data_IF_821051284037
#
_entry.id   IF_821051284037
#
_cell.length_a   1.000
_cell.length_b   1.000
_cell.length_c   1.000
_cell.angle_alpha   90.00
_cell.angle_beta   90.00
_cell.angle_gamma   90.00
#
_symmetry.space_group_name_H-M   'P 1'
#
loop_
_entity.id
_entity.type
_entity.pdbx_description
1 polymer ?
#
# COMPACT_ATOMS: atom_id res chain seq x y z
N UNK A 1 -49.88 8.55 -89.89
CA UNK A 1 -48.61 7.32 -89.88
C UNK A 1 -48.02 8.19 -88.03
N UNK A 2 -49.18 7.84 -86.96
CA UNK A 2 -48.27 8.30 -85.96
C UNK A 2 -47.53 7.65 -85.17
N UNK A 3 -46.30 8.21 -84.89
CA UNK A 3 -45.32 8.03 -83.81
C UNK A 3 -45.65 8.42 -82.56
N UNK A 4 -45.52 7.71 -82.03
CA UNK A 4 -45.22 8.15 -80.38
C UNK A 4 -44.06 8.40 -80.22
N UNK A 5 -44.09 9.42 -79.30
CA UNK A 5 -42.10 9.50 -78.54
C UNK A 5 -42.82 9.15 -77.00
N UNK A 6 -42.16 8.22 -76.29
CA UNK A 6 -42.42 8.18 -75.03
C UNK A 6 -41.44 8.90 -74.58
N UNK A 7 -42.14 9.71 -73.53
CA UNK A 7 -40.95 10.79 -72.63
C UNK A 7 -40.52 9.49 -71.49
N UNK A 8 -39.74 9.71 -71.65
CA UNK A 8 -39.45 9.16 -70.04
C UNK A 8 -38.79 10.16 -69.17
N UNK A 9 -40.08 10.19 -67.99
CA UNK A 9 -39.41 11.13 -67.01
C UNK A 9 -38.49 10.05 -65.97
N UNK A 10 -37.32 10.66 -66.01
CA UNK A 10 -36.19 9.65 -65.38
C UNK A 10 -36.36 10.76 -64.14
N UNK A 11 -37.30 10.37 -63.10
CA UNK A 11 -37.49 10.91 -61.54
C UNK A 11 -35.95 10.17 -60.54
N UNK A 12 -34.65 11.68 -60.72
CA UNK A 12 -33.96 10.76 -59.56
C UNK A 12 -34.57 10.75 -58.58
N UNK A 13 -35.02 10.21 -57.21
CA UNK A 13 -35.18 10.01 -56.48
C UNK A 13 -33.94 9.91 -55.25
N UNK A 14 -33.89 11.51 -54.72
CA UNK A 14 -32.75 11.63 -54.39
C UNK A 14 -33.16 11.53 -52.25
N UNK A 15 -34.65 11.27 -52.34
CA UNK A 15 -34.95 10.89 -50.82
C UNK A 15 -34.58 9.91 -50.80
N UNK A 16 -34.59 8.84 -51.41
CA UNK A 16 -34.59 7.24 -50.86
C UNK A 16 -32.99 7.26 -50.31
N UNK A 17 -32.21 7.61 -50.93
CA UNK A 17 -30.67 7.98 -50.78
C UNK A 17 -30.43 8.50 -49.03
N UNK A 18 -30.96 9.31 -48.99
CA UNK A 18 -31.01 10.56 -47.70
C UNK A 18 -31.88 9.79 -46.60
N UNK A 19 -32.55 8.95 -46.56
CA UNK A 19 -33.35 8.14 -46.32
C UNK A 19 -32.74 6.73 -45.62
N UNK A 20 -32.18 6.20 -46.32
CA UNK A 20 -31.14 5.06 -45.99
C UNK A 20 -29.99 5.40 -45.10
N UNK A 21 -29.67 6.52 -45.48
CA UNK A 21 -28.44 7.17 -44.62
C UNK A 21 -29.02 7.41 -43.39
N UNK A 22 -30.05 7.91 -43.20
CA UNK A 22 -30.67 8.15 -41.69
C UNK A 22 -30.90 6.90 -41.04
N UNK A 23 -31.35 6.06 -41.60
CA UNK A 23 -31.67 4.91 -40.89
C UNK A 23 -30.43 4.07 -40.23
N UNK A 24 -29.24 4.21 -41.28
CA UNK A 24 -27.44 3.57 -41.32
C UNK A 24 -27.13 4.59 -40.09
N UNK A 25 -27.53 5.67 -39.93
CA UNK A 25 -26.71 6.44 -38.85
C UNK A 25 -27.61 6.58 -37.74
N UNK A 26 -28.84 6.05 -37.67
CA UNK A 26 -30.12 5.73 -35.81
C UNK A 26 -30.03 4.29 -35.75
N UNK A 27 -29.35 3.39 -36.58
CA UNK A 27 -29.13 2.05 -35.84
C UNK A 27 -27.48 1.91 -35.77
N UNK A 28 -26.85 2.56 -35.89
CA UNK A 28 -25.77 3.38 -35.54
C UNK A 28 -25.65 4.05 -33.63
N UNK A 29 -26.47 4.98 -33.81
CA UNK A 29 -26.77 5.45 -32.42
C UNK A 29 -26.97 4.61 -31.58
N UNK A 30 -28.55 3.67 -31.88
CA UNK A 30 -29.29 2.68 -31.21
C UNK A 30 -27.86 1.65 -30.34
N UNK A 31 -27.24 1.29 -31.66
CA UNK A 31 -26.06 0.13 -31.19
C UNK A 31 -25.19 0.41 -30.05
N UNK A 32 -24.60 2.33 -30.20
CA UNK A 32 -23.47 2.82 -29.34
C UNK A 32 -24.36 2.83 -27.79
N UNK A 33 -25.98 3.78 -28.13
CA UNK A 33 -26.40 3.69 -26.73
C UNK A 33 -26.64 2.09 -26.34
N UNK A 34 -27.21 1.01 -26.74
CA UNK A 34 -27.23 -0.38 -26.06
C UNK A 34 -25.65 -0.24 -25.70
N UNK A 35 -24.81 -0.29 -26.31
CA UNK A 35 -23.03 -0.87 -25.22
C UNK A 35 -22.78 0.45 -24.54
N UNK A 36 -22.87 1.42 -24.40
CA UNK A 36 -23.00 2.43 -23.16
C UNK A 36 -23.77 2.05 -21.72
N UNK A 37 -25.40 1.73 -22.30
CA UNK A 37 -26.12 1.17 -21.08
C UNK A 37 -25.61 -0.53 -20.33
N UNK A 38 -24.88 -1.02 -21.35
CA UNK A 38 -24.01 -2.56 -20.94
C UNK A 38 -22.93 -2.11 -20.43
N UNK A 39 -21.94 -0.72 -20.80
CA UNK A 39 -21.34 -0.16 -20.05
C UNK A 39 -21.45 -0.15 -18.43
N UNK A 40 -22.39 1.18 -18.53
CA UNK A 40 -22.87 1.26 -17.13
C UNK A 40 -23.21 0.20 -15.99
N UNK A 41 -23.93 -0.68 -16.63
CA UNK A 41 -24.70 -1.91 -16.09
C UNK A 41 -23.47 -2.66 -15.68
N UNK A 42 -22.50 -2.97 -16.35
CA UNK A 42 -20.65 -3.53 -16.14
C UNK A 42 -20.09 -2.81 -15.27
N UNK A 43 -20.17 -1.33 -14.86
CA UNK A 43 -19.66 -0.90 -13.98
C UNK A 43 -20.29 -0.63 -13.13
N UNK A 44 -21.61 -0.32 -12.77
CA UNK A 44 -22.27 -0.70 -11.31
C UNK A 44 -22.14 -2.30 -10.73
N UNK A 45 -22.60 -3.29 -11.47
CA UNK A 45 -21.92 -4.47 -10.93
C UNK A 45 -20.44 -4.43 -10.13
N UNK A 46 -19.39 -4.28 -10.80
CA UNK A 46 -18.30 -4.03 -10.21
C UNK A 46 -17.98 -3.00 -9.31
N UNK A 47 -18.93 -1.67 -9.10
CA UNK A 47 -18.70 -1.10 -7.93
C UNK A 47 -19.71 -1.91 -6.90
N UNK A 48 -20.60 -2.60 -7.46
CA UNK A 48 -21.14 -3.27 -6.30
C UNK A 48 -20.74 -4.72 -5.95
N UNK A 49 -20.23 -5.11 -6.36
CA UNK A 49 -19.34 -6.20 -6.34
C UNK A 49 -18.79 -6.47 -4.41
N UNK A 50 -19.46 -7.80 -3.74
CA UNK A 50 -18.96 -7.55 -2.33
C UNK A 50 -17.81 -8.52 -2.36
N UNK A 51 -16.55 -7.18 -1.90
CA UNK A 51 -15.10 -7.35 -1.20
C UNK A 51 -14.63 -6.72 -1.76
N UNK A 52 -14.46 -5.32 -2.55
CA UNK A 52 -13.48 -4.70 -3.43
C UNK A 52 -14.07 -3.44 -2.67
N UNK A 53 -14.45 -2.89 -1.44
CA UNK A 53 -14.34 -1.47 -0.82
C UNK A 53 -12.35 -1.20 -0.20
N UNK A 54 -11.61 -0.67 -1.89
CA UNK A 54 -10.91 -0.77 -1.27
C UNK A 54 -10.82 1.06 -0.80
N UNK A 55 -10.19 0.73 0.41
CA UNK A 55 -9.94 1.82 1.38
C UNK A 55 -8.71 2.60 0.70
N UNK A 56 -8.82 4.12 1.20
CA UNK A 56 -7.64 5.17 0.99
C UNK A 56 -6.60 4.46 2.23
N UNK A 57 -5.75 3.39 2.31
CA UNK A 57 -5.17 2.90 2.71
C UNK A 57 -3.63 2.25 2.40
N UNK A 58 -2.67 2.62 3.04
CA UNK A 58 -1.38 1.88 2.88
C UNK A 58 -0.97 0.59 4.08
N UNK A 59 -0.46 -0.90 3.50
CA UNK A 59 -0.57 -1.78 4.58
C UNK A 59 1.30 -1.76 4.26
N UNK A 60 2.14 -2.00 4.81
CA UNK A 60 3.34 -2.36 4.81
C UNK A 60 3.23 -3.78 5.92
N UNK A 61 4.62 -4.60 5.40
CA UNK A 61 4.97 -5.54 6.02
C UNK A 61 6.61 -4.75 6.74
N UNK A 62 6.99 -4.60 7.48
CA UNK A 62 8.18 -4.41 8.22
C UNK A 62 9.16 -5.41 8.52
N UNK A 63 9.71 -6.26 8.22
CA UNK A 63 10.17 -7.15 7.81
C UNK A 63 11.94 -7.31 8.19
N UNK A 64 12.58 -6.33 7.84
CA UNK A 64 13.67 -5.77 8.51
C UNK A 64 14.42 -4.63 8.87
N UNK A 65 15.17 -4.96 10.15
CA UNK A 65 15.81 -4.49 11.49
C UNK A 65 17.15 -3.48 10.80
N UNK A 66 16.91 -3.46 9.84
CA UNK A 66 18.06 -2.55 9.21
C UNK A 66 17.65 -0.99 8.87
N UNK A 67 18.63 -0.27 9.24
CA UNK A 67 18.40 1.70 9.35
C UNK A 67 17.81 2.02 8.55
N UNK A 68 18.04 2.19 7.20
CA UNK A 68 17.96 2.65 5.81
C UNK A 68 17.26 1.75 5.23
N UNK A 69 16.61 0.37 5.49
CA UNK A 69 14.96 0.06 5.23
C UNK A 69 14.03 0.40 6.41
N UNK A 70 14.33 0.74 7.91
CA UNK A 70 13.33 1.37 8.74
C UNK A 70 13.28 2.94 8.63
N UNK A 71 13.94 3.39 8.14
CA UNK A 71 13.89 4.99 7.65
C UNK A 71 13.11 5.16 6.23
N UNK A 72 13.02 4.68 5.60
CA UNK A 72 12.40 4.35 4.01
C UNK A 72 11.29 3.75 4.37
N UNK A 73 11.39 2.95 5.28
CA UNK A 73 9.45 2.44 5.81
C UNK A 73 8.33 3.67 6.61
N UNK A 74 9.33 4.37 7.26
CA UNK A 74 8.38 5.32 7.91
C UNK A 74 8.72 6.55 7.19
N UNK A 75 9.55 6.73 6.39
CA UNK A 75 9.21 8.15 5.08
C UNK A 75 8.00 7.68 4.62
N UNK A 76 7.62 6.65 3.68
CA UNK A 76 6.57 6.22 3.31
C UNK A 76 5.44 6.11 4.05
N UNK A 77 5.80 5.70 5.18
CA UNK A 77 4.68 5.75 6.04
C UNK A 77 3.63 7.56 6.47
N UNK A 78 4.91 7.74 6.90
CA UNK A 78 4.36 9.19 7.60
C UNK A 78 3.81 10.15 6.26
N UNK A 79 4.67 10.13 5.13
CA UNK A 79 4.10 10.83 3.99
C UNK A 79 2.81 10.17 3.32
N UNK A 80 2.70 8.90 3.45
CA UNK A 80 1.41 8.40 3.08
C UNK A 80 0.02 8.78 4.57
N UNK A 81 0.01 9.08 5.78
CA UNK A 81 -0.55 9.55 6.45
C UNK A 81 -0.99 10.78 6.60
N UNK A 82 0.30 11.94 5.93
CA UNK A 82 0.22 13.22 5.85
C UNK A 82 -0.39 13.73 4.88
N UNK A 83 -0.67 12.48 3.82
CA UNK A 83 -1.79 12.83 2.29
C UNK A 83 -3.31 11.87 2.87
N UNK A 84 -3.46 12.03 3.90
CA UNK A 84 -4.79 11.87 4.75
C UNK A 84 -4.81 10.18 4.57
N UNK A 85 -3.72 9.51 3.67
CA UNK A 85 -3.98 7.84 3.70
C UNK A 85 -4.26 7.61 5.38
N UNK A 86 -5.30 6.21 5.26
CA UNK A 86 -4.69 5.33 6.79
C UNK A 86 -3.58 4.41 6.12
N UNK A 87 -2.72 4.25 7.38
CA UNK A 87 -1.60 3.44 7.35
C UNK A 87 -1.00 2.52 8.36
N UNK A 88 -0.94 1.22 7.68
CA UNK A 88 -0.60 0.42 8.81
C UNK A 88 0.64 -1.06 8.61
N UNK A 89 1.50 -0.46 9.53
CA UNK A 89 2.63 -1.42 9.79
C UNK A 89 2.73 -2.33 10.75
N UNK A 90 2.97 -3.89 9.82
CA UNK A 90 3.10 -4.99 10.74
C UNK A 90 4.56 -5.20 10.95
N UNK A 91 4.79 -5.34 11.79
CA UNK A 91 6.30 -5.61 12.15
C UNK A 91 6.52 -7.30 12.17
N UNK A 92 7.12 -7.87 11.95
CA UNK A 92 7.38 -9.08 11.86
C UNK A 92 9.29 -8.96 12.21
N UNK A 93 9.73 -10.54 12.90
CA UNK A 93 10.74 -11.07 12.91
C UNK A 93 12.05 -9.75 13.07
N UNK A 94 12.74 -9.65 12.46
CA UNK A 94 13.72 -8.45 12.40
C UNK A 94 12.94 -7.10 12.42
N UNK A 95 12.10 -6.49 11.88
CA UNK A 95 10.97 -5.65 11.90
C UNK A 95 10.99 -4.99 13.43
N UNK A 96 10.81 -6.38 14.47
CA UNK A 96 10.70 -6.10 15.65
C UNK A 96 11.40 -5.01 16.57
N UNK A 97 12.91 -5.37 15.96
CA UNK A 97 13.80 -4.65 16.57
C UNK A 97 13.89 -2.98 16.42
N UNK A 98 13.28 -2.82 15.50
CA UNK A 98 13.07 -1.14 15.31
C UNK A 98 11.69 -0.50 16.00
N UNK A 99 10.87 -1.19 17.14
CA UNK A 99 9.62 -0.61 17.97
C UNK A 99 10.55 -1.31 19.12
N UNK A 100 11.54 -1.95 19.85
CA UNK A 100 12.16 -2.01 20.65
C UNK A 100 12.45 -0.45 21.46
N UNK A 101 11.99 -0.47 22.94
CA UNK A 101 12.80 0.06 23.66
C UNK A 101 14.07 0.06 24.67
N UNK A 102 14.26 -1.11 24.61
CA UNK A 102 14.91 -1.66 25.48
C UNK A 102 14.80 -3.55 25.73
N UNK A 103 15.74 -3.42 26.46
CA UNK A 103 15.80 -4.94 26.78
C UNK A 103 15.44 -5.30 28.10
N UNK A 104 15.01 -6.80 28.09
CA UNK A 104 14.90 -7.64 29.91
C UNK A 104 15.34 -9.34 29.38
N UNK A 105 15.72 -9.85 30.80
CA UNK A 105 16.16 -11.05 30.76
C UNK A 105 16.00 -11.48 31.37
N UNK A 106 14.85 -10.96 32.18
CA UNK A 106 14.01 -11.88 33.25
C UNK A 106 12.56 -13.13 32.75
N UNK A 107 12.70 -13.56 33.08
CA UNK A 107 11.68 -14.87 32.74
C UNK A 107 12.32 -15.55 31.23
N UNK A 108 13.29 -15.01 30.74
CA UNK A 108 13.76 -15.71 29.38
C UNK A 108 14.68 -17.29 29.19
N UNK A 109 14.08 -18.03 28.69
CA UNK A 109 15.55 -19.17 28.82
C UNK A 109 16.30 -19.28 27.88
N UNK A 110 17.69 -19.89 28.14
CA UNK A 110 18.79 -19.93 27.84
C UNK A 110 18.91 -19.86 26.51
N UNK A 111 18.28 -19.78 24.97
CA UNK A 111 18.17 -19.45 24.30
C UNK A 111 17.78 -18.00 23.52
N UNK A 112 16.58 -17.53 24.34
CA UNK A 112 15.99 -16.23 24.11
C UNK A 112 17.26 -14.85 24.91
N UNK A 113 17.43 -15.47 25.97
CA UNK A 113 18.68 -14.68 26.53
C UNK A 113 19.54 -14.01 25.52
N UNK A 114 20.59 -15.76 24.83
CA UNK A 114 20.91 -15.57 23.86
C UNK A 114 20.95 -14.06 22.53
N UNK A 115 19.43 -14.77 22.07
CA UNK A 115 18.72 -13.76 20.69
C UNK A 115 19.02 -12.16 21.63
N UNK A 116 18.34 -12.37 22.75
CA UNK A 116 17.99 -11.18 23.55
C UNK A 116 19.55 -10.25 23.66
N UNK A 117 20.55 -10.81 24.13
CA UNK A 117 21.98 -10.23 23.85
C UNK A 117 22.41 -9.68 22.47
N UNK A 118 22.12 -10.65 21.30
CA UNK A 118 22.86 -10.53 20.42
C UNK A 118 21.77 -9.61 19.16
N UNK A 119 20.19 -8.94 19.65
CA UNK A 119 19.53 -8.31 18.75
C UNK A 119 20.04 -6.64 19.01
N UNK A 120 20.01 -5.93 18.61
CA UNK A 120 19.52 -4.46 19.04
C UNK A 120 18.48 -4.07 19.89
N UNK A 121 18.90 -3.27 20.96
CA UNK A 121 18.18 -2.91 21.82
C UNK A 121 16.53 -1.47 21.80
N UNK A 122 16.88 -1.27 19.96
CA UNK A 122 16.07 -0.42 19.97
C UNK A 122 16.65 0.32 18.64
N UNK A 123 16.15 1.22 18.24
CA UNK A 123 16.02 2.23 16.90
C UNK A 123 17.81 2.52 17.03
N UNK A 124 18.45 3.43 18.18
CA UNK A 124 19.97 3.27 18.10
C UNK A 124 20.91 2.58 17.85
N UNK A 125 20.26 1.58 17.82
CA UNK A 125 21.29 -0.15 17.66
C UNK A 125 21.58 -0.45 16.56
N UNK A 126 20.38 -0.05 15.36
CA UNK A 126 19.93 -0.85 14.04
C UNK A 126 21.12 -0.67 13.42
N UNK A 127 21.96 -1.58 12.60
CA UNK A 127 22.52 -1.99 11.60
C UNK A 127 22.17 -1.39 10.46
N UNK A 128 23.23 -1.23 9.57
CA UNK A 128 22.93 -1.18 8.00
C UNK A 128 22.81 -2.32 7.11
N UNK A 129 22.07 -2.37 6.13
CA UNK A 129 21.78 -3.50 5.41
C UNK A 129 22.96 -3.61 4.39
N UNK A 130 23.92 -2.33 4.20
CA UNK A 130 24.91 -2.86 3.50
C UNK A 130 26.03 -1.77 4.35
N UNK A 131 27.49 -2.25 3.72
CA UNK A 131 28.65 -1.02 4.56
C UNK A 131 28.35 -0.89 6.33
N UNK A 132 27.97 -1.62 6.75
CA UNK A 132 28.08 -1.87 8.46
C UNK A 132 29.16 -1.55 8.86
N UNK A 133 30.37 -2.39 8.37
CA UNK A 133 31.39 -2.52 8.88
C UNK A 133 31.40 -2.41 10.71
N UNK A 134 30.85 -3.72 11.39
CA UNK A 134 30.69 -3.69 13.27
C UNK A 134 29.88 -2.76 13.29
N UNK A 135 29.30 -1.56 12.53
CA UNK A 135 28.34 -0.91 13.46
C UNK A 135 28.83 0.52 12.85
N UNK A 136 29.97 0.90 12.40
CA UNK A 136 30.77 1.67 11.65
C UNK A 136 29.84 2.79 10.92
N UNK A 137 29.26 1.86 10.04
CA UNK A 137 28.47 2.82 8.81
C UNK A 137 27.22 3.31 9.41
N UNK A 138 26.29 2.33 10.27
CA UNK A 138 25.60 3.27 10.76
C UNK A 138 25.51 4.66 11.50
N UNK A 139 27.05 4.46 12.48
CA UNK A 139 27.55 5.97 12.82
C UNK A 139 27.50 6.91 11.99
N UNK A 140 27.94 6.61 10.81
CA UNK A 140 28.24 7.98 10.03
C UNK A 140 27.13 7.99 9.67
N UNK A 141 26.14 7.14 9.10
CA UNK A 141 24.94 7.95 8.59
C UNK A 141 23.86 8.55 9.15
N UNK A 142 24.00 8.29 10.48
CA UNK A 142 23.30 8.62 11.41
C UNK A 142 24.00 10.27 11.52
N UNK A 143 25.15 10.47 11.65
CA UNK A 143 26.01 12.17 11.73
C UNK A 143 25.57 12.71 10.05
N UNK A 144 25.67 11.87 9.34
CA UNK A 144 25.65 12.89 7.90
C UNK A 144 24.12 13.19 8.25
N UNK A 145 22.78 12.63 8.74
CA UNK A 145 21.76 12.87 8.43
C UNK A 145 21.70 14.09 9.54
N UNK A 146 21.90 14.15 10.56
CA UNK A 146 22.03 15.13 11.93
C UNK A 146 22.80 16.63 11.04
N UNK A 147 23.77 16.13 10.54
CA UNK A 147 24.65 17.33 9.82
C UNK A 147 23.87 18.09 8.39
N UNK A 148 22.62 17.04 8.07
CA UNK A 148 22.02 17.72 6.84
C UNK A 148 20.40 17.67 7.54
N UNK A 149 20.27 17.95 8.54
CA UNK A 149 19.31 18.31 9.08
C UNK A 149 18.15 16.89 8.79
N UNK A 150 18.74 16.10 8.78
CA UNK A 150 17.43 14.80 8.42
C UNK A 150 16.71 14.26 9.19
N UNK A 151 15.67 14.06 9.52
CA UNK A 151 14.76 13.92 10.76
C UNK A 151 15.41 11.94 11.08
N UNK A 152 15.32 12.05 12.26
CA UNK A 152 16.00 10.49 12.94
C UNK A 152 15.35 9.54 12.56
N UNK A 153 15.41 7.79 12.75
CA UNK A 153 14.75 7.31 13.19
C UNK A 153 13.19 7.03 14.12
N UNK A 154 14.20 7.92 14.87
CA UNK A 154 13.15 7.85 16.57
C UNK A 154 12.23 8.97 16.19
N UNK A 155 12.73 10.30 15.67
CA UNK A 155 11.43 11.02 15.34
C UNK A 155 10.63 10.83 14.77
N UNK A 156 11.16 10.09 13.39
CA UNK A 156 9.96 9.53 12.54
C UNK A 156 8.71 8.05 13.54
N UNK A 157 9.39 7.34 14.09
CA UNK A 157 8.92 6.78 14.95
C UNK A 157 7.77 7.46 15.57
N UNK A 158 8.25 8.84 16.32
CA UNK A 158 6.97 9.81 17.08
C UNK A 158 5.84 9.83 16.39
N UNK A 159 6.53 10.73 15.31
CA UNK A 159 5.93 11.52 14.05
C UNK A 159 4.75 10.34 13.55
N UNK A 160 5.04 9.07 13.66
CA UNK A 160 3.99 7.68 12.48
C UNK A 160 2.67 8.01 13.78
N UNK A 161 3.27 7.31 15.00
CA UNK A 161 2.52 7.45 16.31
C UNK A 161 1.33 8.75 16.36
N UNK A 162 2.03 9.91 16.12
CA UNK A 162 1.70 11.41 16.30
C UNK A 162 0.46 11.37 15.12
N UNK A 163 0.58 11.14 13.91
CA UNK A 163 -0.32 10.49 12.32
C UNK A 163 -0.88 9.49 12.85
N UNK A 164 -1.37 9.04 13.51
CA UNK A 164 -1.76 7.84 13.60
C UNK A 164 -1.99 6.44 12.96
N UNK A 165 -0.68 6.13 12.85
CA UNK A 165 -0.04 5.31 11.92
C UNK A 165 -0.30 3.69 12.96
N UNK A 166 -1.19 3.31 12.54
CA UNK A 166 -0.98 1.71 13.00
C UNK A 166 -0.01 1.27 13.43
N UNK A 167 0.58 0.81 14.32
CA UNK A 167 1.86 -0.56 14.48
C UNK A 167 1.67 -1.90 14.95
N UNK A 168 1.10 -2.96 14.36
CA UNK A 168 1.21 -4.09 14.98
C UNK A 168 2.62 -4.93 15.33
N UNK A 169 3.09 -5.34 16.16
CA UNK A 169 3.93 -6.62 16.36
C UNK A 169 3.42 -7.46 16.19
N UNK A 170 3.93 -8.76 15.38
CA UNK A 170 3.92 -9.58 14.81
C UNK A 170 3.81 -10.96 16.53
N UNK A 171 2.74 -11.66 16.86
CA UNK A 171 2.89 -12.32 17.80
C UNK A 171 3.23 -13.68 18.24
N UNK A 172 3.52 -14.14 16.54
CA UNK A 172 4.40 -15.18 16.74
C UNK A 172 5.96 -15.23 16.51
N UNK A 173 6.41 -14.13 15.67
CA UNK A 173 7.55 -13.52 15.72
C UNK A 173 8.27 -12.78 17.39
N UNK A 174 7.28 -12.59 18.29
CA UNK A 174 7.97 -11.77 19.44
C UNK A 174 8.01 -13.20 20.41
N UNK A 175 7.25 -14.42 20.13
CA UNK A 175 7.32 -15.45 20.68
C UNK A 175 8.65 -16.44 20.67
N UNK A 176 8.60 -16.34 18.95
CA UNK A 176 9.63 -17.05 19.07
C UNK A 176 11.39 -16.49 19.33
N UNK A 177 11.49 -15.04 18.96
CA UNK A 177 12.35 -14.61 19.47
C UNK A 177 12.19 -14.00 20.91
N UNK A 178 11.47 -14.56 21.74
CA UNK A 178 11.50 -14.27 23.33
C UNK A 178 11.53 -12.72 23.37
N UNK A 179 10.33 -11.79 22.44
CA UNK A 179 10.52 -10.51 22.91
C UNK A 179 8.87 -10.19 23.81
N UNK A 180 9.89 -9.60 24.65
CA UNK A 180 8.55 -9.14 25.73
C UNK A 180 7.96 -8.02 25.58
N UNK A 181 6.38 -7.45 25.77
CA UNK A 181 5.52 -6.36 26.14
C UNK A 181 6.55 -5.18 26.24
N UNK A 182 7.39 -5.11 27.33
CA UNK A 182 7.89 -4.48 28.06
C UNK A 182 9.10 -3.83 27.08
N UNK A 183 9.83 -4.86 26.73
CA UNK A 183 10.76 -4.02 25.70
C UNK A 183 10.30 -3.58 24.55
N UNK A 184 9.15 -3.23 24.04
CA UNK A 184 8.56 -2.65 22.83
C UNK A 184 8.43 -1.37 23.63
N UNK A 185 8.15 -0.12 21.98
CA UNK A 185 6.98 0.99 22.51
C UNK A 185 5.87 0.72 22.98
N UNK A 186 5.45 2.01 23.36
CA UNK A 186 3.78 1.84 23.77
C UNK A 186 3.30 2.10 22.74
N UNK A 187 1.71 1.78 22.82
CA UNK A 187 0.70 2.55 21.52
C UNK A 187 0.98 1.43 20.51
N UNK A 188 1.08 0.04 20.35
CA UNK A 188 1.34 -0.70 19.57
C UNK A 188 0.25 -1.31 19.78
N UNK A 189 -0.62 -2.08 18.76
CA UNK A 189 -0.99 -3.36 18.31
C UNK A 189 -0.34 -4.74 18.68
N UNK A 190 -1.33 -5.62 18.84
CA UNK A 190 -0.44 -6.83 19.02
C UNK A 190 -1.24 -8.02 18.09
N UNK A 191 -1.11 -9.05 16.96
CA UNK A 191 -1.66 -9.49 16.17
C UNK A 191 -0.91 -10.58 15.56
N UNK A 192 -1.73 -11.22 14.60
CA UNK A 192 -0.71 -12.36 13.69
C UNK A 192 -1.13 -11.98 12.15
N UNK A 193 -0.67 -12.87 11.35
CA UNK A 193 -0.63 -12.25 9.49
C UNK A 193 -2.12 -12.23 9.15
N UNK A 194 -3.24 -12.75 9.63
CA UNK A 194 -4.39 -12.77 9.32
C UNK A 194 -5.35 -11.23 9.88
N UNK A 195 -4.47 -10.38 10.70
CA UNK A 195 -4.89 -9.33 10.81
C UNK A 195 -3.65 -8.44 9.97
N UNK A 196 -2.68 -8.73 9.55
CA UNK A 196 -2.27 -7.62 8.43
C UNK A 196 -2.91 -8.15 7.08
N UNK A 197 -3.15 -9.26 6.99
CA UNK A 197 -4.03 -9.60 5.17
C UNK A 197 -5.35 -9.16 5.68
N UNK A 198 -6.15 -8.63 6.60
CA UNK A 198 -7.41 -7.83 6.66
C UNK A 198 -7.09 -6.64 6.49
N UNK A 199 -6.01 -6.08 6.73
CA UNK A 199 -6.15 -4.52 6.06
C UNK A 199 -5.15 -4.54 4.65
N UNK A 200 -4.24 -5.56 4.34
CA UNK A 200 -3.91 -5.47 3.14
C UNK A 200 -4.96 -5.74 1.89
N UNK A 201 -6.15 -6.68 2.15
CA UNK A 201 -7.06 -7.01 1.39
C UNK A 201 -7.74 -5.89 1.06
N UNK A 202 -8.09 -4.66 1.92
CA UNK A 202 -8.63 -3.98 1.66
C UNK A 202 -7.44 -2.41 1.08
N UNK A 203 -6.52 -2.53 1.03
CA UNK A 203 -5.80 -1.36 0.63
C UNK A 203 -4.95 -1.07 -0.79
N UNK A 204 -4.99 0.15 -0.79
CA UNK A 204 -4.58 0.24 -2.30
C UNK A 204 -3.53 0.41 -2.70
N UNK A 205 -2.28 -0.04 -1.42
CA UNK A 205 -1.03 -0.32 -1.65
C UNK A 205 -0.63 -1.28 -0.21
N UNK A 206 0.03 -1.99 -1.10
CA UNK A 206 0.79 -2.91 0.10
C UNK A 206 2.31 -3.17 0.01
N UNK A 207 3.20 -3.11 0.60
CA UNK A 207 4.56 -2.96 1.13
C UNK A 207 5.13 -3.76 1.60
N UNK A 208 5.95 -4.36 1.32
CA UNK A 208 6.78 -5.24 1.50
C UNK A 208 8.33 -5.10 2.14
N UNK A 209 9.25 -4.69 3.08
CA UNK A 209 9.98 -4.08 3.43
C UNK A 209 10.90 -4.54 4.44
#
# INVERSE_FOLDING_TARGET
>A
MMTNVETVVNTHNGNGAIATKIGETQTDVAALLERLAALEQRVNELESAPGQDIEDRLSMVVFSGDLDKAIAAFIIATGAAAMGMEVSMFFTFWGLNIIKKQKTYEGKNVLEKGFTAMLPAGTGQLPLSQMNFFGAGAKIIRKLMNDHEVTSIEEFVEMAQEFGVRMTACDMSRELLGVRDEELIDGLEFGGVASFMGDAARSKASLFI
#
